data_IF_563794247356
#
_entry.id   IF_563794247356
#
_cell.length_a   1.000
_cell.length_b   1.000
_cell.length_c   1.000
_cell.angle_alpha   90.00
_cell.angle_beta   90.00
_cell.angle_gamma   90.00
#
_symmetry.space_group_name_H-M   'P 1'
#
loop_
_entity.id
_entity.type
_entity.pdbx_description
1 polymer ?
#
# COMPACT_ATOMS: atom_id res chain seq x y z
N UNK A 1 -12.92 -17.48 10.12
CA UNK A 1 -13.56 -17.78 9.58
C UNK A 1 -14.35 -16.49 8.79
N UNK A 2 -14.42 -15.32 9.32
CA UNK A 2 -14.83 -13.91 8.27
C UNK A 2 -13.54 -13.85 7.27
N UNK A 3 -12.20 -13.70 7.78
CA UNK A 3 -11.31 -13.77 6.51
C UNK A 3 -11.45 -14.36 5.63
N UNK A 4 -12.17 -15.75 5.51
CA UNK A 4 -12.14 -16.40 4.66
C UNK A 4 -13.03 -16.87 3.69
N UNK A 5 -13.89 -15.68 4.57
CA UNK A 5 -15.42 -15.32 3.89
C UNK A 5 -15.12 -14.46 2.42
N UNK A 6 -14.14 -12.95 2.89
CA UNK A 6 -14.10 -12.31 2.18
C UNK A 6 -12.91 -12.87 1.24
N UNK A 7 -12.16 -12.96 1.25
CA UNK A 7 -11.34 -13.96 0.70
C UNK A 7 -11.91 -14.83 -1.15
N UNK A 8 -13.35 -15.38 -0.90
CA UNK A 8 -13.83 -15.76 -1.45
C UNK A 8 -14.73 -14.85 -2.75
N UNK A 9 -14.89 -13.56 -2.19
CA UNK A 9 -15.57 -12.54 -2.96
C UNK A 9 -15.53 -11.67 -3.71
N UNK A 10 -15.46 -11.38 -4.72
CA UNK A 10 -15.17 -11.19 -5.97
C UNK A 10 -15.07 -9.44 -5.79
N UNK A 11 -14.43 -8.90 -6.05
CA UNK A 11 -13.46 -7.40 -5.97
C UNK A 11 -13.98 -6.56 -7.17
N UNK A 12 -13.44 -7.34 -8.76
CA UNK A 12 -13.59 -6.52 -9.98
C UNK A 12 -14.45 -7.62 -10.91
N UNK A 13 -15.26 -8.19 -10.21
CA UNK A 13 -16.36 -9.09 -10.76
C UNK A 13 -16.12 -10.02 -12.27
N UNK A 14 -14.33 -10.44 -12.06
CA UNK A 14 -14.14 -11.81 -12.89
C UNK A 14 -12.30 -12.14 -11.89
N UNK A 15 -12.08 -13.59 -11.86
CA UNK A 15 -10.55 -14.40 -11.94
C UNK A 15 -9.80 -13.89 -11.90
N UNK A 16 -8.53 -13.45 -11.90
CA UNK A 16 -7.52 -12.90 -12.26
C UNK A 16 -6.50 -13.53 -12.06
N UNK A 17 -5.48 -14.11 -12.68
CA UNK A 17 -4.59 -14.82 -12.59
C UNK A 17 -3.19 -14.01 -12.23
N UNK A 18 -2.71 -14.21 -11.18
CA UNK A 18 -1.27 -13.67 -10.78
C UNK A 18 -0.05 -15.01 -10.33
N UNK A 19 0.85 -14.89 -10.87
CA UNK A 19 2.03 -16.10 -11.02
C UNK A 19 2.81 -15.36 -10.37
N UNK A 20 3.24 -15.15 -9.00
CA UNK A 20 4.29 -15.09 -8.59
C UNK A 20 5.46 -16.31 -8.47
N UNK A 21 6.64 -15.99 -9.23
CA UNK A 21 7.62 -17.00 -9.36
C UNK A 21 8.88 -16.44 -9.02
N UNK A 22 9.17 -16.12 -7.62
CA UNK A 22 11.05 -16.24 -7.86
C UNK A 22 10.63 -16.18 -6.40
N UNK A 23 10.38 -17.76 -5.44
CA UNK A 23 11.22 -18.14 -4.12
C UNK A 23 12.54 -18.28 -3.99
N UNK A 24 13.86 -17.61 -4.70
CA UNK A 24 14.61 -17.57 -4.27
C UNK A 24 15.30 -17.38 -2.89
N UNK A 25 15.60 -18.17 -1.88
CA UNK A 25 15.52 -18.21 -0.25
C UNK A 25 17.37 -16.99 -0.37
N UNK A 26 16.94 -16.14 0.15
CA UNK A 26 18.28 -15.72 0.50
C UNK A 26 19.08 -15.97 1.60
N UNK A 27 20.02 -16.50 1.29
CA UNK A 27 21.51 -16.77 2.05
C UNK A 27 22.51 -15.80 2.08
N UNK A 28 21.46 -14.95 3.23
CA UNK A 28 22.58 -13.62 3.66
C UNK A 28 24.35 -14.51 3.71
N UNK A 29 25.24 -14.07 2.82
CA UNK A 29 27.01 -14.17 3.22
C UNK A 29 27.08 -13.05 3.35
N UNK A 30 28.17 -12.50 4.26
CA UNK A 30 28.77 -11.13 4.46
C UNK A 30 29.78 -10.28 4.06
N UNK A 31 29.52 -10.98 2.40
CA UNK A 31 30.62 -10.77 1.24
C UNK A 31 30.47 -10.84 0.10
N UNK A 32 29.30 -10.23 -0.32
CA UNK A 32 28.53 -10.10 -1.80
C UNK A 32 28.36 -8.56 -2.35
N UNK A 33 29.13 -7.85 -2.59
CA UNK A 33 29.04 -6.60 -3.43
C UNK A 33 28.50 -6.81 -4.89
N UNK A 34 28.01 -8.18 -5.20
CA UNK A 34 27.55 -8.50 -6.54
C UNK A 34 25.79 -8.26 -6.61
N UNK A 35 25.85 -7.22 -7.76
CA UNK A 35 24.80 -6.30 -8.10
C UNK A 35 24.38 -7.49 -8.47
N UNK A 36 22.56 -7.90 -8.58
CA UNK A 36 21.63 -8.68 -9.00
C UNK A 36 21.80 -10.24 -9.29
N UNK A 37 22.07 -10.57 -8.05
CA UNK A 37 21.96 -11.89 -7.89
C UNK A 37 20.63 -12.83 -8.12
N UNK A 38 19.89 -11.81 -7.67
CA UNK A 38 18.25 -11.96 -7.14
C UNK A 38 17.63 -11.64 -8.74
N UNK A 39 17.12 -13.13 -9.57
CA UNK A 39 15.75 -12.17 -10.79
C UNK A 39 14.79 -11.61 -10.12
N UNK A 40 13.78 -10.80 -10.81
CA UNK A 40 12.77 -10.20 -10.40
C UNK A 40 11.74 -10.99 -9.95
N UNK A 41 11.37 -10.47 -8.97
CA UNK A 41 10.23 -10.98 -7.76
C UNK A 41 8.90 -11.36 -9.17
N UNK A 42 8.62 -10.12 -9.85
CA UNK A 42 7.41 -10.33 -10.78
C UNK A 42 8.08 -10.94 -12.24
N UNK A 43 7.98 -12.25 -12.83
CA UNK A 43 8.20 -12.76 -13.89
C UNK A 43 7.22 -12.66 -14.81
N UNK A 44 5.80 -12.76 -14.55
CA UNK A 44 4.15 -12.37 -15.21
C UNK A 44 3.56 -11.88 -14.09
N UNK A 45 2.94 -10.63 -14.57
CA UNK A 45 1.40 -9.88 -13.92
C UNK A 45 0.72 -10.21 -14.84
N UNK A 46 -0.54 -10.45 -15.74
CA UNK A 46 -1.18 -9.93 -16.46
C UNK A 46 -2.07 -8.64 -15.94
N UNK A 47 -1.17 -7.77 -17.65
CA UNK A 47 -1.83 -6.48 -17.87
C UNK A 47 -3.56 -6.31 -18.04
N UNK A 48 -4.23 -7.32 -18.08
CA UNK A 48 -5.59 -7.17 -18.24
C UNK A 48 -6.30 -6.61 -16.90
N UNK A 49 -5.50 -7.64 -15.72
CA UNK A 49 -5.68 -7.69 -14.40
C UNK A 49 -4.99 -5.69 -14.00
N UNK A 50 -4.35 -5.22 -14.15
CA UNK A 50 -4.15 -3.92 -14.04
C UNK A 50 -4.83 -2.63 -14.76
N UNK A 51 -5.56 -3.16 -15.84
CA UNK A 51 -6.66 -2.66 -16.78
C UNK A 51 -8.15 -2.44 -15.54
N UNK A 52 -8.01 -3.39 -14.61
CA UNK A 52 -9.15 -3.41 -14.01
C UNK A 52 -9.57 -2.10 -12.54
N UNK A 53 -10.66 -1.14 -12.73
CA UNK A 53 -11.35 -0.25 -12.40
C UNK A 53 -10.37 -0.05 -11.04
N UNK A 54 -10.23 -1.07 -10.25
CA UNK A 54 -9.42 -1.00 -8.43
C UNK A 54 -8.06 -0.89 -8.61
N UNK A 55 -7.56 -1.73 -9.70
CA UNK A 55 -5.92 -1.73 -9.84
C UNK A 55 -5.75 -0.38 -10.33
N UNK A 56 -6.26 0.08 -11.44
CA UNK A 56 -5.99 1.27 -12.33
C UNK A 56 -6.15 3.23 -11.19
N UNK A 57 -7.09 2.30 -10.21
CA UNK A 57 -7.63 3.71 -9.40
C UNK A 57 -6.37 3.74 -8.06
N UNK A 58 -6.11 2.23 -7.73
CA UNK A 58 -5.36 2.23 -6.89
C UNK A 58 -3.58 2.87 -7.21
N UNK A 59 -2.88 2.34 -8.60
CA UNK A 59 -2.18 2.29 -9.36
C UNK A 59 -2.18 4.24 -9.53
N UNK A 60 -3.17 4.92 -10.12
CA UNK A 60 -3.06 6.05 -9.64
C UNK A 60 -2.76 6.83 -8.61
N UNK A 61 -3.39 6.29 -7.20
CA UNK A 61 -2.88 6.87 -5.91
C UNK A 61 -1.44 6.73 -5.91
N UNK A 62 -0.75 5.46 -5.89
CA UNK A 62 0.07 4.99 -5.69
C UNK A 62 1.28 6.09 -6.46
N UNK A 63 1.04 7.05 -7.48
CA UNK A 63 1.95 7.75 -8.61
C UNK A 63 2.02 9.18 -7.44
N UNK A 64 1.44 9.28 -6.66
CA UNK A 64 0.82 10.69 -6.07
C UNK A 64 2.36 11.21 -4.85
N UNK A 65 3.13 9.86 -4.35
CA UNK A 65 3.96 9.98 -3.26
C UNK A 65 4.81 9.69 -3.58
N UNK A 66 5.74 10.20 -2.98
CA UNK A 66 7.21 10.30 -3.03
C UNK A 66 7.95 9.67 -2.13
N UNK A 67 8.79 8.77 -2.36
CA UNK A 67 9.39 7.26 -1.47
C UNK A 67 10.14 8.34 -0.52
N UNK A 68 10.12 9.08 -0.80
CA UNK A 68 11.66 10.40 0.19
C UNK A 68 10.71 11.15 1.05
N UNK A 69 10.65 11.21 2.53
CA UNK A 69 9.89 12.34 2.89
C UNK A 69 10.53 13.68 2.99
N UNK A 70 9.91 14.90 3.61
CA UNK A 70 10.43 16.43 3.04
C UNK A 70 10.30 16.76 2.08
N UNK A 71 10.24 15.77 1.11
CA UNK A 71 9.22 17.09 -0.55
C UNK A 71 8.12 17.05 0.33
N UNK A 72 7.57 18.05 -0.50
CA UNK A 72 5.94 18.79 -0.58
C UNK A 72 5.20 17.48 -1.31
N UNK A 73 4.28 16.81 -0.79
CA UNK A 73 3.28 15.99 -1.20
C UNK A 73 1.95 16.33 -1.29
N UNK A 74 1.24 16.02 -2.21
CA UNK A 74 1.16 14.81 -3.21
C UNK A 74 2.41 15.46 -4.67
N UNK A 75 2.38 14.81 -5.52
CA UNK A 75 3.00 14.77 -6.76
C UNK A 75 2.08 15.65 -7.74
N UNK A 76 1.57 15.99 -7.78
CA UNK A 76 -0.11 15.91 -8.47
C UNK A 76 -0.65 17.26 -7.45
N UNK A 77 -1.92 17.71 -8.08
CA UNK A 77 -2.60 19.09 -7.44
C UNK A 77 -3.54 18.53 -6.45
N UNK A 78 -3.97 19.35 -5.18
CA UNK A 78 -4.80 18.69 -4.90
C UNK A 78 -6.43 18.82 -5.10
N UNK A 79 -6.54 19.09 -6.23
CA UNK A 79 -7.69 18.49 -6.94
C UNK A 79 -7.67 17.28 -7.98
N UNK A 80 -6.88 17.27 -7.78
CA UNK A 80 -6.11 15.55 -8.80
C UNK A 80 -6.16 14.52 -7.40
N UNK A 81 -5.38 14.86 -6.87
CA UNK A 81 -5.31 13.81 -6.00
C UNK A 81 -6.50 13.32 -4.65
N UNK A 82 -7.99 15.15 -4.93
CA UNK A 82 -8.86 14.48 -4.29
C UNK A 82 -10.07 13.49 -5.61
N UNK A 83 -9.83 13.67 -6.48
CA UNK A 83 -10.63 12.86 -7.70
C UNK A 83 -9.99 11.45 -7.30
N UNK A 84 -8.64 10.97 -7.08
CA UNK A 84 -8.39 9.96 -7.90
C UNK A 84 -8.68 9.23 -6.23
N UNK A 85 -8.44 10.27 -5.04
CA UNK A 85 -9.01 9.33 -3.44
C UNK A 85 -10.84 8.84 -3.77
N UNK A 86 -11.19 10.08 -4.42
CA UNK A 86 -12.81 9.68 -4.60
C UNK A 86 -12.98 8.85 -5.23
N UNK A 87 -12.42 8.34 -6.76
CA UNK A 87 -12.81 7.27 -7.87
C UNK A 87 -12.34 5.79 -6.57
N UNK A 88 -10.96 5.67 -6.14
CA UNK A 88 -10.51 4.91 -5.51
C UNK A 88 -11.24 3.88 -4.66
N UNK A 89 -11.95 5.11 -3.85
CA UNK A 89 -12.96 4.92 -2.51
C UNK A 89 -14.38 4.26 -3.35
N UNK A 90 -15.23 5.20 -4.18
CA UNK A 90 -16.23 4.63 -4.88
C UNK A 90 -16.40 2.90 -5.34
N UNK A 91 -14.70 3.40 -5.70
CA UNK A 91 -14.61 1.46 -6.38
C UNK A 91 -14.50 0.67 -4.93
N UNK A 92 -14.00 0.81 -4.09
CA UNK A 92 -13.65 -0.01 -3.32
C UNK A 92 -14.84 0.13 -2.17
N UNK A 93 -15.71 0.96 -2.19
CA UNK A 93 -16.99 0.75 -0.79
C UNK A 93 -18.00 0.09 -1.91
N UNK A 94 -18.03 0.27 -3.18
CA UNK A 94 -18.92 -0.44 -4.46
C UNK A 94 -18.94 -2.07 -4.10
N UNK A 95 -17.63 -2.35 -3.67
CA UNK A 95 -17.14 -4.12 -3.86
C UNK A 95 -18.09 -4.82 -2.82
N UNK A 96 -18.11 -5.88 -3.09
CA UNK A 96 -18.62 -6.86 -2.78
C UNK A 96 -17.98 -7.15 -0.83
N UNK A 97 -17.04 -7.26 -1.00
CA UNK A 97 -16.17 -7.38 -0.05
C UNK A 97 -16.49 -6.43 1.50
N UNK A 98 -16.55 -4.85 0.65
CA UNK A 98 -16.97 -3.87 1.75
C UNK A 98 -18.56 -3.47 1.99
N UNK A 99 -19.03 -3.95 1.13
CA UNK A 99 -20.83 -4.41 1.32
C UNK A 99 -20.84 -4.87 2.23
N UNK A 100 -20.24 -5.92 2.41
CA UNK A 100 -20.40 -7.29 3.37
C UNK A 100 -20.22 -6.75 5.04
N UNK A 101 -18.76 -6.37 4.62
CA UNK A 101 -18.50 -5.42 6.07
C UNK A 101 -19.21 -4.46 6.83
N UNK A 102 -19.96 -3.42 5.62
CA UNK A 102 -20.62 -2.78 5.89
C UNK A 102 -21.92 -3.28 7.02
N UNK A 103 -22.83 -4.50 5.84
CA UNK A 103 -23.56 -4.83 6.54
C UNK A 103 -23.33 -5.50 7.86
N UNK A 104 -22.54 -5.88 8.02
CA UNK A 104 -21.59 -7.16 9.21
C UNK A 104 -22.04 -6.24 10.42
N UNK A 105 -21.50 -5.06 10.35
CA UNK A 105 -21.21 -3.79 11.24
C UNK A 105 -22.47 -2.96 11.38
N UNK A 106 -23.09 -2.49 10.43
CA UNK A 106 -24.26 -2.53 10.46
C UNK A 106 -25.43 -3.29 11.46
N UNK A 107 -25.35 -4.78 11.41
CA UNK A 107 -25.80 -5.53 12.10
C UNK A 107 -25.49 -5.79 13.89
N UNK A 108 -24.48 -5.11 13.82
CA UNK A 108 -23.60 -5.09 15.18
C UNK A 108 -24.16 -3.74 15.71
N UNK A 109 -24.87 -3.10 15.15
CA UNK A 109 -25.08 -1.59 15.65
C UNK A 109 -24.23 -0.33 15.83
N UNK A 110 -23.14 -0.50 14.90
CA UNK A 110 -21.77 0.25 14.66
C UNK A 110 -22.23 1.36 14.60
N UNK A 111 -21.18 2.37 14.91
CA UNK A 111 -21.87 3.88 14.74
C UNK A 111 -21.03 4.09 13.45
N UNK A 112 -20.43 3.85 13.04
CA UNK A 112 -19.69 3.97 11.65
C UNK A 112 -20.06 3.51 10.27
N UNK A 113 -21.60 2.26 10.68
CA UNK A 113 -22.89 1.62 9.60
C UNK A 113 -23.87 2.34 9.91
N UNK A 114 -23.98 3.83 10.14
CA UNK A 114 -25.23 4.37 10.72
C UNK A 114 -25.57 4.31 9.26
N UNK A 115 -25.01 4.92 8.36
CA UNK A 115 -25.63 5.12 7.34
C UNK A 115 -24.70 4.91 5.99
N UNK A 116 -25.10 4.92 4.60
CA UNK A 116 -23.86 4.78 3.53
C UNK A 116 -22.77 6.51 3.43
N UNK A 117 -23.31 7.29 3.89
CA UNK A 117 -22.69 8.10 4.01
C UNK A 117 -21.83 8.39 5.05
N UNK A 118 -22.13 8.00 6.19
CA UNK A 118 -21.60 8.13 7.81
C UNK A 118 -20.41 7.03 7.18
N UNK A 119 -20.89 5.87 6.33
CA UNK A 119 -19.81 4.60 6.20
C UNK A 119 -18.59 5.32 5.59
N UNK A 120 -19.25 6.29 4.13
CA UNK A 120 -18.02 6.61 3.06
C UNK A 120 -16.88 7.38 3.66
N UNK A 121 -17.43 8.70 4.37
CA UNK A 121 -17.08 9.77 5.35
C UNK A 121 -15.86 8.86 6.59
N UNK A 122 -16.50 7.63 7.12
CA UNK A 122 -15.17 7.38 7.94
C UNK A 122 -14.16 6.47 7.50
N UNK A 123 -14.68 5.66 6.55
CA UNK A 123 -13.84 5.56 5.67
C UNK A 123 -12.51 6.19 5.00
N UNK A 124 -12.85 7.13 4.52
CA UNK A 124 -12.18 8.41 4.16
C UNK A 124 -11.45 8.68 5.54
N UNK A 125 -12.22 8.95 5.87
CA UNK A 125 -11.34 9.94 7.66
C UNK A 125 -9.90 8.79 7.97
N UNK A 126 -10.55 7.48 8.04
CA UNK A 126 -9.44 6.07 8.67
C UNK A 126 -8.34 6.58 7.58
N UNK A 127 -8.48 6.30 6.10
CA UNK A 127 -7.26 5.91 5.42
C UNK A 127 -6.75 7.33 5.14
N UNK A 128 -6.95 8.07 4.91
CA UNK A 128 -6.88 9.72 4.07
C UNK A 128 -6.67 10.63 4.63
N UNK A 129 -7.39 10.91 5.87
CA UNK A 129 -6.92 11.92 6.80
C UNK A 129 -5.64 11.66 7.66
N UNK A 130 -4.98 13.00 7.40
CA UNK A 130 -3.21 12.81 8.07
C UNK A 130 -3.51 13.45 9.79
N UNK A 131 -2.69 12.42 10.38
CA UNK A 131 -2.75 12.34 11.39
C UNK A 131 -1.06 12.46 12.06
N UNK A 132 -1.20 12.88 13.19
CA UNK A 132 0.63 13.70 13.82
C UNK A 132 0.85 12.20 14.44
N UNK A 133 1.85 11.79 14.17
CA UNK A 133 2.56 10.46 14.72
C UNK A 133 3.30 10.50 16.09
N UNK A 134 3.84 11.83 16.22
CA UNK A 134 4.43 12.27 17.10
C UNK A 134 4.26 13.83 17.13
N UNK A 135 4.76 14.78 18.20
CA UNK A 135 4.65 16.05 18.94
C UNK A 135 5.36 17.00 17.71
N UNK A 136 4.45 17.17 16.70
CA UNK A 136 5.44 17.42 15.43
C UNK A 136 4.10 17.61 14.65
N UNK A 137 4.39 17.72 12.98
CA UNK A 137 2.86 18.23 11.23
C UNK A 137 2.25 16.86 11.13
N UNK A 138 1.63 16.75 11.32
CA UNK A 138 0.19 15.82 10.47
C UNK A 138 0.93 15.80 9.03
N UNK A 139 1.80 14.80 8.73
CA UNK A 139 2.57 14.46 7.55
C UNK A 139 2.20 13.15 7.21
N UNK A 140 1.44 12.28 7.82
CA UNK A 140 1.11 10.67 6.97
C UNK A 140 -0.56 10.45 7.16
N UNK A 141 -0.98 9.82 6.59
CA UNK A 141 -2.04 8.89 6.21
C UNK A 141 -2.25 7.51 6.76
N UNK A 142 -3.04 6.80 7.22
CA UNK A 142 -3.03 5.39 7.14
C UNK A 142 -3.18 5.02 5.73
N UNK A 143 -3.58 5.14 4.27
CA UNK A 143 -3.09 5.19 2.98
C UNK A 143 -1.58 4.75 3.00
N UNK A 144 -1.00 5.82 3.03
CA UNK A 144 0.44 6.16 2.94
C UNK A 144 1.13 4.44 3.39
N UNK A 145 1.21 4.68 4.99
CA UNK A 145 1.55 3.65 6.12
C UNK A 145 1.46 2.36 5.13
N UNK A 146 0.39 2.15 4.84
CA UNK A 146 0.00 0.85 4.61
C UNK A 146 0.09 0.28 3.35
N UNK A 147 0.20 1.11 2.33
CA UNK A 147 -0.36 0.81 0.90
C UNK A 147 1.13 1.24 0.27
N UNK A 148 1.29 2.59 0.37
CA UNK A 148 3.20 3.27 -0.32
C UNK A 148 3.92 2.73 0.08
N UNK A 149 4.40 2.61 1.52
CA UNK A 149 5.19 2.37 2.54
C UNK A 149 5.97 4.21 2.94
N UNK A 150 6.72 4.03 3.81
CA UNK A 150 7.23 5.65 4.35
C UNK A 150 8.44 5.03 4.63
N UNK A 151 9.45 6.03 4.39
CA UNK A 151 11.03 6.27 4.73
C UNK A 151 11.02 7.31 6.17
N UNK A 152 11.46 6.40 6.92
CA UNK A 152 11.80 7.74 8.34
C UNK A 152 12.45 8.73 7.67
N UNK A 153 12.27 10.46 7.98
CA UNK A 153 12.68 11.32 7.92
C UNK A 153 14.62 11.57 8.09
N UNK A 154 15.07 12.02 6.91
CA UNK A 154 16.94 12.63 7.82
C UNK A 154 16.62 13.33 8.60
N UNK A 155 15.41 14.54 9.00
CA UNK A 155 15.46 15.70 9.74
C UNK A 155 15.34 15.34 11.25
N UNK A 156 15.26 14.10 11.93
CA UNK A 156 15.63 13.64 13.13
C UNK A 156 17.01 13.51 13.63
N UNK A 157 18.12 14.59 12.83
CA UNK A 157 19.42 14.79 13.39
C UNK A 157 20.08 14.52 14.58
N UNK A 158 19.04 15.47 15.57
CA UNK A 158 19.55 15.38 16.86
C UNK A 158 19.40 14.07 18.18
N UNK A 159 19.05 12.98 17.76
CA UNK A 159 19.03 12.42 18.87
C UNK A 159 19.63 11.23 18.41
N UNK A 160 20.79 10.86 19.96
CA UNK A 160 21.73 9.94 19.55
C UNK A 160 21.42 8.74 19.53
N UNK A 161 20.06 8.25 19.75
CA UNK A 161 19.71 6.75 19.11
C UNK A 161 19.17 6.49 17.63
N UNK A 162 19.39 7.65 16.73
CA UNK A 162 18.75 7.80 15.21
C UNK A 162 19.88 7.02 14.32
N UNK A 163 20.56 6.21 14.59
CA UNK A 163 20.99 5.55 13.55
C UNK A 163 20.73 4.11 12.76
N UNK A 164 20.03 3.86 13.33
CA UNK A 164 19.36 2.50 12.95
C UNK A 164 17.97 2.25 11.32
N UNK A 165 17.69 3.59 11.82
CA UNK A 165 16.03 4.13 11.29
C UNK A 165 16.14 4.36 9.90
N UNK A 166 17.73 5.01 9.91
CA UNK A 166 17.82 6.30 8.45
C UNK A 166 17.36 5.41 7.69
N UNK A 167 16.25 5.69 6.53
CA UNK A 167 16.52 4.93 5.19
C UNK A 167 15.48 3.86 5.38
N UNK A 168 15.27 3.47 6.62
CA UNK A 168 14.31 1.89 6.42
C UNK A 168 12.75 2.33 6.18
N UNK A 169 12.23 1.58 4.82
CA UNK A 169 10.86 2.00 4.69
C UNK A 169 9.76 0.22 5.63
N UNK A 170 8.84 1.86 6.13
CA UNK A 170 8.24 1.57 7.01
C UNK A 170 6.78 0.76 6.49
N UNK A 171 6.20 0.10 6.41
CA UNK A 171 4.87 -0.79 5.69
C UNK A 171 5.43 -1.30 4.19
N UNK A 172 5.04 -0.87 2.97
CA UNK A 172 5.10 -1.13 2.10
C UNK A 172 5.27 -3.07 1.86
N UNK A 173 3.18 -3.24 1.66
CA UNK A 173 2.94 -4.72 1.96
C UNK A 173 2.11 -4.82 0.73
N UNK A 174 1.99 -4.01 -0.17
CA UNK A 174 0.66 -4.29 -1.15
C UNK A 174 1.39 -5.12 -2.52
N UNK A 175 1.50 -5.69 -3.22
CA UNK A 175 2.35 -6.75 -4.32
C UNK A 175 1.85 -5.85 -5.57
N UNK A 176 0.65 -4.92 -5.43
CA UNK A 176 0.76 -3.90 -6.60
C UNK A 176 1.71 -3.04 -6.63
N UNK A 177 1.80 -2.29 -5.54
CA UNK A 177 2.71 -1.40 -5.33
C UNK A 177 4.18 -1.44 -5.45
N UNK A 178 4.67 -3.03 -5.07
CA UNK A 178 5.85 -4.17 -5.24
C UNK A 178 6.50 -4.11 -6.60
N UNK A 179 5.21 -4.50 -7.49
CA UNK A 179 5.26 -4.84 -8.81
C UNK A 179 5.59 -3.04 -9.45
N UNK A 180 4.84 -2.21 -9.44
CA UNK A 180 4.87 -1.05 -9.83
C UNK A 180 6.80 -0.40 -9.53
N UNK A 181 6.80 -0.71 -8.42
CA UNK A 181 8.23 -0.22 -8.12
C UNK A 181 9.45 -0.85 -8.43
N UNK A 182 9.14 -2.02 -8.94
CA UNK A 182 10.00 -3.38 -9.53
C UNK A 182 10.31 -2.93 -10.55
N UNK A 183 9.14 -2.50 -11.88
CA UNK A 183 8.84 -2.45 -13.12
C UNK A 183 9.47 -0.94 -13.27
N UNK A 184 9.41 0.16 -12.41
CA UNK A 184 9.91 1.26 -12.57
C UNK A 184 11.50 1.65 -11.90
N UNK A 185 12.86 1.31 -13.31
CA UNK A 185 13.79 1.55 -13.00
C UNK A 185 14.20 3.05 -11.92
N UNK A 186 13.78 3.90 -12.31
CA UNK A 186 13.86 5.40 -11.73
C UNK A 186 13.45 5.47 -10.08
N UNK A 187 12.38 4.31 -9.34
CA UNK A 187 12.22 4.15 -8.24
C UNK A 187 13.16 3.20 -7.48
N UNK A 188 14.50 2.50 -8.12
CA UNK A 188 15.72 2.43 -7.41
C UNK A 188 15.26 1.20 -6.35
N UNK A 189 14.35 0.41 -6.69
CA UNK A 189 13.87 -0.97 -5.93
C UNK A 189 14.68 -2.10 -6.78
N UNK A 190 15.18 -2.75 -5.58
CA UNK A 190 16.01 -4.22 -5.68
C UNK A 190 15.60 -5.32 -4.83
N UNK A 191 14.86 -6.20 -5.31
CA UNK A 191 14.61 -7.81 -5.02
C UNK A 191 15.53 -8.52 -3.94
N UNK A 192 15.69 -8.53 -3.34
CA UNK A 192 16.78 -9.17 -1.99
C UNK A 192 16.14 -10.24 -2.27
N UNK A 193 15.33 -11.31 -2.20
CA UNK A 193 14.72 -12.77 -1.83
C UNK A 193 13.80 -12.67 -0.43
N UNK A 194 13.39 -14.06 -0.49
CA UNK A 194 12.58 -14.23 0.53
C UNK A 194 13.13 -14.34 2.25
N UNK A 195 13.00 -14.28 3.81
CA UNK A 195 13.33 -14.96 4.51
C UNK A 195 12.72 -15.86 4.66
N UNK A 196 12.84 -17.21 5.03
CA UNK A 196 12.14 -18.34 6.05
C UNK A 196 12.75 -18.15 7.27
N UNK A 197 11.36 -18.17 8.24
CA UNK A 197 11.46 -18.22 9.76
C UNK A 197 12.42 -19.15 9.60
N UNK A 198 13.44 -19.19 10.85
CA UNK A 198 13.43 -20.64 11.54
C UNK A 198 12.96 -20.88 12.51
N UNK A 199 12.73 -21.95 12.82
CA UNK A 199 11.59 -22.12 14.06
C UNK A 199 12.57 -22.50 15.17
#
# INVERSE_FOLDING_TARGET
>A
MLVTFFYNLPFDNQSATVTMFNRFSCRFNKYSEARNIFPSLFSKVDNDLLTKPSYKDFMALTNNFYRETGKVEPRVSKEEENREIKAFLDAVLMSKPMVEVYNFLKKKGHPYAANPTVWADKIKQLWFEHYSRSRGAADSSGFEHVFIGEASSLEALESKTFKEKNGEVSGLHNWVRFYALEKNATENFDYKGFIVKRG
#
